data_IF_875750831036
#
_entry.id   IF_875750831036
#
_cell.length_a   1.000
_cell.length_b   1.000
_cell.length_c   1.000
_cell.angle_alpha   90.00
_cell.angle_beta   90.00
_cell.angle_gamma   90.00
#
_symmetry.space_group_name_H-M   'P 1'
#
loop_
_entity.id
_entity.type
_entity.pdbx_description
1 polymer ?
#
# COMPACT_ATOMS: atom_id res chain seq x y z
N UNK A 1 6.26 12.25 22.41
CA UNK A 1 6.95 10.86 21.41
C UNK A 1 5.98 10.63 20.27
N UNK A 2 6.56 11.43 19.02
CA UNK A 2 6.29 11.52 17.68
C UNK A 2 5.38 10.07 17.03
N UNK A 3 4.77 10.38 16.04
CA UNK A 3 4.30 9.02 15.15
C UNK A 3 4.87 8.77 14.16
N UNK A 4 5.48 7.46 14.03
CA UNK A 4 5.73 6.89 12.71
C UNK A 4 4.85 6.38 11.97
N UNK A 5 4.82 6.89 10.94
CA UNK A 5 2.96 7.09 10.10
C UNK A 5 3.09 6.22 8.83
N UNK A 6 2.95 5.29 8.74
CA UNK A 6 3.01 4.48 7.14
C UNK A 6 2.08 4.04 6.12
N UNK A 7 1.54 4.43 5.28
CA UNK A 7 0.30 4.30 4.37
C UNK A 7 0.77 4.46 3.01
N UNK A 8 -0.15 3.69 2.39
CA UNK A 8 -0.08 3.48 0.94
C UNK A 8 -1.52 3.09 0.11
N UNK A 9 -1.39 3.98 -1.27
CA UNK A 9 -2.14 3.22 -2.21
C UNK A 9 -1.88 2.69 -3.13
N UNK A 10 -2.91 2.21 -4.17
CA UNK A 10 -3.21 1.56 -5.25
C UNK A 10 -2.87 2.68 -6.39
N UNK A 11 -2.11 1.97 -7.41
CA UNK A 11 -2.17 2.44 -8.66
C UNK A 11 -2.96 1.92 -9.47
N UNK A 12 -4.34 2.26 -9.33
CA UNK A 12 -5.18 1.24 -9.78
C UNK A 12 -5.60 2.13 -10.83
N UNK A 13 -5.23 3.67 -11.19
CA UNK A 13 -6.21 4.71 -12.04
C UNK A 13 -7.43 4.93 -11.33
N UNK A 14 -7.89 6.02 -12.21
CA UNK A 14 -8.81 6.68 -11.77
C UNK A 14 -9.21 7.70 -10.20
N UNK A 15 -7.77 7.97 -10.00
CA UNK A 15 -8.15 8.56 -8.64
C UNK A 15 -9.56 9.24 -8.53
N UNK A 16 -10.00 9.80 -7.64
CA UNK A 16 -11.41 10.22 -7.59
C UNK A 16 -11.35 10.93 -5.85
N UNK A 17 -12.36 11.50 -6.27
CA UNK A 17 -12.44 12.82 -4.84
C UNK A 17 -12.90 11.71 -3.52
N UNK A 18 -13.59 10.53 -3.77
CA UNK A 18 -13.23 9.63 -2.38
C UNK A 18 -11.38 9.28 -2.06
N UNK A 19 -10.93 8.83 -3.00
CA UNK A 19 -9.63 8.16 -2.55
C UNK A 19 -8.83 9.55 -2.07
N UNK A 20 -8.86 11.01 -2.37
CA UNK A 20 -8.40 12.07 -1.92
C UNK A 20 -9.08 12.50 -0.18
N UNK A 21 -10.35 12.32 -0.01
CA UNK A 21 -11.09 12.63 1.01
C UNK A 21 -10.82 11.47 2.34
N UNK A 22 -10.87 9.96 1.62
CA UNK A 22 -10.85 8.90 2.00
C UNK A 22 -9.23 9.09 2.58
N UNK A 23 -8.72 9.26 1.83
CA UNK A 23 -6.59 8.62 2.27
C UNK A 23 -6.36 9.83 2.02
N UNK A 24 -5.80 10.56 1.19
CA UNK A 24 -4.77 11.28 0.60
C UNK A 24 -4.80 13.24 1.36
N UNK A 25 -6.60 13.50 2.02
CA UNK A 25 -6.25 14.35 2.74
C UNK A 25 -5.92 14.21 3.98
N UNK A 26 -6.24 12.94 4.67
CA UNK A 26 -5.34 12.66 6.07
C UNK A 26 -4.29 12.64 6.32
N UNK A 27 -3.68 11.99 4.63
CA UNK A 27 -1.72 12.00 4.89
C UNK A 27 -1.16 13.13 4.83
N UNK A 28 -2.00 14.59 4.43
CA UNK A 28 -1.89 15.96 4.41
C UNK A 28 -2.15 16.31 5.74
N UNK A 29 -3.21 15.94 6.49
CA UNK A 29 -2.83 16.48 7.86
C UNK A 29 -2.02 15.97 8.55
N UNK A 30 -1.73 14.50 8.93
CA UNK A 30 -0.84 13.86 9.61
C UNK A 30 0.77 14.71 9.33
N UNK A 31 0.89 14.37 8.20
CA UNK A 31 2.26 15.33 7.42
C UNK A 31 2.36 16.77 8.38
N UNK A 32 1.41 17.76 8.81
CA UNK A 32 1.49 19.21 9.09
C UNK A 32 1.36 18.99 11.04
N UNK A 33 1.31 17.68 11.48
CA UNK A 33 1.02 17.65 12.92
C UNK A 33 2.60 17.71 13.18
N UNK A 34 2.93 18.00 14.41
CA UNK A 34 4.26 18.24 14.83
C UNK A 34 4.84 16.81 15.29
N UNK A 35 6.49 16.53 15.36
CA UNK A 35 7.20 15.31 15.14
C UNK A 35 6.20 14.34 14.63
N UNK A 36 5.42 13.71 13.80
CA UNK A 36 5.16 12.84 13.47
C UNK A 36 6.08 12.68 11.87
N UNK A 37 6.64 11.63 11.66
CA UNK A 37 7.63 10.95 10.69
C UNK A 37 6.96 10.29 9.86
N UNK A 38 6.12 10.34 8.52
CA UNK A 38 5.46 10.31 8.03
C UNK A 38 6.17 9.40 6.29
N UNK A 39 5.89 8.17 6.05
CA UNK A 39 6.13 7.15 4.66
C UNK A 39 5.08 6.92 3.97
N UNK A 40 5.01 7.62 2.66
CA UNK A 40 3.82 7.16 2.15
C UNK A 40 4.14 6.57 1.00
N UNK A 41 3.34 5.25 0.25
CA UNK A 41 3.82 4.46 -0.39
C UNK A 41 3.10 4.48 -1.60
N UNK A 42 3.25 4.36 -2.92
CA UNK A 42 2.32 3.96 -3.91
C UNK A 42 2.82 2.61 -4.24
N UNK A 43 1.39 1.60 -3.66
CA UNK A 43 2.11 0.18 -3.51
C UNK A 43 1.87 -0.74 -4.31
N UNK A 44 2.36 -0.33 -5.61
CA UNK A 44 2.35 -1.20 -6.75
C UNK A 44 2.49 -2.62 -6.89
N UNK A 45 3.38 -3.56 -5.99
CA UNK A 45 2.74 -4.63 -5.88
C UNK A 45 1.74 -5.31 -5.12
N UNK A 46 1.19 -4.46 -4.62
CA UNK A 46 -0.33 -5.25 -4.01
C UNK A 46 -1.14 -4.74 -5.45
N UNK A 47 -0.70 -3.79 -6.37
CA UNK A 47 -2.30 -3.38 -7.62
C UNK A 47 -1.82 -5.08 -8.52
N UNK A 48 -0.48 -5.47 -8.79
CA UNK A 48 -0.16 -6.60 -9.73
C UNK A 48 -0.83 -7.65 -8.95
N UNK A 49 -1.05 -7.61 -7.77
CA UNK A 49 -2.18 -9.38 -7.42
C UNK A 49 -2.82 -9.66 -8.41
N UNK A 50 -3.77 -8.57 -9.25
CA UNK A 50 -4.83 -8.41 -9.84
C UNK A 50 -4.21 -8.11 -11.30
N UNK A 51 -4.10 -8.58 -12.78
CA UNK A 51 -4.53 -8.30 -13.65
C UNK A 51 -4.33 -7.10 -13.92
N UNK A 52 -3.17 -6.42 -14.31
CA UNK A 52 -2.43 -5.46 -14.93
C UNK A 52 -2.03 -5.05 -16.04
N UNK A 53 -2.13 -4.20 -16.85
CA UNK A 53 -1.49 -4.14 -17.95
C UNK A 53 -0.06 -2.99 -17.76
N UNK A 54 1.09 -3.48 -18.03
CA UNK A 54 2.06 -2.58 -17.52
C UNK A 54 2.61 -1.67 -17.73
N UNK A 55 2.01 -0.93 -19.15
CA UNK A 55 2.28 0.48 -19.72
C UNK A 55 1.16 1.62 -18.98
N UNK A 56 -0.46 1.04 -18.71
CA UNK A 56 -1.20 1.12 -17.73
C UNK A 56 -0.78 1.85 -16.26
N UNK A 57 -0.24 0.82 -15.40
CA UNK A 57 0.36 0.65 -14.37
C UNK A 57 1.14 1.71 -14.14
N UNK A 58 2.19 1.80 -14.86
CA UNK A 58 3.36 2.61 -15.27
C UNK A 58 2.91 4.22 -14.84
N UNK A 59 1.93 4.19 -15.90
CA UNK A 59 1.22 5.59 -15.72
C UNK A 59 0.72 6.23 -14.48
N UNK A 60 -0.47 5.28 -14.35
CA UNK A 60 -0.57 5.49 -12.58
C UNK A 60 -0.16 5.67 -11.41
N UNK A 61 1.66 4.85 -11.52
CA UNK A 61 2.00 5.54 -10.62
C UNK A 61 2.25 6.38 -10.33
N UNK A 62 2.52 6.87 -11.65
CA UNK A 62 3.12 8.49 -11.94
C UNK A 62 2.27 9.62 -11.36
N UNK A 63 1.08 9.22 -12.10
CA UNK A 63 -0.54 10.28 -11.92
C UNK A 63 -0.84 9.85 -10.41
N UNK A 64 -0.31 8.58 -9.57
CA UNK A 64 -0.73 8.96 -7.76
C UNK A 64 -0.09 9.62 -7.22
N UNK A 65 1.64 9.50 -7.65
CA UNK A 65 2.36 10.38 -7.36
C UNK A 65 2.15 12.06 -7.54
N UNK A 66 1.98 12.15 -8.70
CA UNK A 66 1.52 13.62 -9.18
C UNK A 66 0.27 13.76 -8.07
N UNK A 67 -0.65 13.21 -8.16
CA UNK A 67 -1.66 13.37 -6.96
C UNK A 67 -1.66 13.63 -5.88
N UNK A 68 -0.11 12.82 -4.84
CA UNK A 68 0.17 13.36 -3.89
C UNK A 68 0.57 14.26 -3.45
N UNK A 69 1.85 15.38 -4.40
CA UNK A 69 2.43 16.20 -4.65
C UNK A 69 1.06 17.69 -5.14
N UNK A 70 0.11 16.85 -5.58
CA UNK A 70 -0.80 18.13 -6.09
C UNK A 70 -1.84 18.48 -4.50
N UNK A 71 -1.96 17.29 -4.12
CA UNK A 71 -2.80 17.13 -3.05
C UNK A 71 -1.94 18.04 -1.92
N UNK A 72 -0.67 18.51 -2.14
CA UNK A 72 0.20 19.29 -0.67
C UNK A 72 0.65 18.19 0.22
N UNK A 73 1.10 16.93 -0.11
CA UNK A 73 1.93 16.18 0.47
C UNK A 73 3.31 17.05 0.41
N UNK A 74 3.73 17.23 1.29
CA UNK A 74 5.44 17.88 0.84
C UNK A 74 6.44 16.75 0.71
N UNK A 75 7.31 16.64 0.03
CA UNK A 75 8.42 15.30 0.12
C UNK A 75 9.54 15.66 1.05
N UNK A 76 9.41 17.53 1.72
CA UNK A 76 10.20 18.12 2.44
C UNK A 76 9.92 17.39 3.84
N UNK A 77 8.62 17.22 4.10
CA UNK A 77 8.31 16.37 5.17
C UNK A 77 8.24 15.13 5.39
N UNK A 78 7.72 14.67 4.21
CA UNK A 78 7.20 13.13 4.16
C UNK A 78 8.16 12.27 3.16
N UNK A 79 8.46 10.85 3.43
CA UNK A 79 8.57 10.29 2.21
C UNK A 79 7.72 9.59 1.49
N UNK A 80 8.13 9.84 -0.19
CA UNK A 80 7.24 9.36 -0.74
C UNK A 80 8.03 8.42 -2.00
N UNK A 81 7.63 7.21 -1.98
CA UNK A 81 8.30 6.18 -2.94
C UNK A 81 7.26 5.30 -3.16
N UNK A 82 7.57 4.38 -4.79
CA UNK A 82 7.19 3.01 -4.95
C UNK A 82 7.65 2.23 -4.53
N UNK A 83 7.23 0.74 -4.37
CA UNK A 83 6.94 0.29 -3.34
C UNK A 83 7.89 -1.07 -4.02
N UNK A 84 7.93 -0.93 -5.61
CA UNK A 84 8.85 -2.22 -5.73
C UNK A 84 10.01 -1.55 -6.22
N UNK A 85 10.35 -0.35 -5.87
CA UNK A 85 11.87 0.76 -6.04
C UNK A 85 12.35 -0.14 -4.82
N UNK A 86 11.77 -0.85 -3.71
CA UNK A 86 12.44 -0.95 -2.42
C UNK A 86 12.44 -2.36 -2.19
N UNK A 87 13.35 -3.32 -2.36
CA UNK A 87 13.65 -4.73 -2.76
C UNK A 87 13.18 -5.68 -1.05
N UNK A 88 13.73 -4.91 -0.25
CA UNK A 88 13.17 -5.36 1.25
C UNK A 88 11.73 -5.58 1.45
N UNK A 89 11.11 -5.11 0.60
CA UNK A 89 9.30 -5.30 0.88
C UNK A 89 9.11 -7.08 0.32
N UNK A 90 9.58 -7.24 -0.81
CA UNK A 90 9.31 -8.32 -1.30
C UNK A 90 10.05 -9.59 -0.46
N UNK A 91 11.50 -9.09 -0.38
CA UNK A 91 12.23 -10.20 0.71
C UNK A 91 11.58 -10.31 2.23
N UNK A 92 11.00 -8.95 2.90
CA UNK A 92 10.40 -9.25 3.93
C UNK A 92 9.14 -9.86 3.89
N UNK A 93 8.79 -9.38 2.64
CA UNK A 93 7.45 -10.58 2.59
C UNK A 93 7.36 -12.04 2.47
N UNK A 94 8.59 -12.85 1.92
CA UNK A 94 9.34 -13.82 1.46
C UNK A 94 9.48 -14.57 2.97
N UNK A 95 10.06 -14.17 4.03
CA UNK A 95 10.43 -14.18 5.17
C UNK A 95 9.41 -14.28 6.14
N UNK A 96 8.45 -13.59 5.62
CA UNK A 96 7.16 -13.34 7.04
C UNK A 96 6.56 -15.02 6.11
N UNK A 97 6.09 -15.30 4.86
CA UNK A 97 5.90 -16.00 4.09
C UNK A 97 6.11 -17.45 4.85
N UNK A 98 7.28 -17.53 5.29
CA UNK A 98 7.96 -18.71 6.01
C UNK A 98 7.40 -19.05 7.05
N UNK A 99 6.51 -17.73 7.97
CA UNK A 99 6.47 -18.18 9.36
C UNK A 99 4.94 -17.91 9.45
N UNK A 100 4.15 -17.59 8.66
CA UNK A 100 2.57 -17.40 8.66
C UNK A 100 1.97 -18.80 8.11
N UNK A 101 0.84 -19.04 9.09
CA UNK A 101 0.01 -19.82 9.02
C UNK A 101 -0.83 -19.73 8.18
N UNK A 102 -1.53 -20.85 6.84
CA UNK A 102 -2.51 -21.00 6.30
C UNK A 102 -3.99 -20.27 6.55
N UNK A 103 -4.00 -21.22 7.92
CA UNK A 103 -5.49 -20.64 8.96
C UNK A 103 -5.41 -19.31 9.40
N UNK A 104 -4.20 -18.56 8.58
CA UNK A 104 -4.95 -16.79 9.12
C UNK A 104 -5.03 -16.64 7.79
N UNK A 105 -4.18 -16.69 7.12
CA UNK A 105 -4.80 -16.10 5.83
C UNK A 105 -6.14 -16.85 5.28
N UNK A 106 -6.79 -18.38 5.19
CA UNK A 106 -7.54 -18.51 5.42
C UNK A 106 -9.16 -17.61 6.33
N UNK A 107 -8.34 -17.06 6.99
CA UNK A 107 -9.41 -16.18 7.51
C UNK A 107 -9.98 -14.56 7.01
N UNK A 108 -8.91 -14.03 6.28
CA UNK A 108 -9.01 -12.99 5.67
C UNK A 108 -9.88 -12.86 4.77
N UNK A 109 -11.08 -11.77 4.48
CA UNK A 109 -12.15 -11.92 3.99
C UNK A 109 -11.82 -11.02 2.95
N UNK A 110 -10.88 -10.25 2.25
CA UNK A 110 -10.54 -9.63 0.97
C UNK A 110 -10.23 -10.61 -0.03
N UNK A 111 -9.29 -11.84 0.42
CA UNK A 111 -9.58 -13.00 -0.78
C UNK A 111 -10.66 -13.58 -0.97
N UNK A 112 -11.73 -13.56 -0.44
CA UNK A 112 -13.12 -13.81 -0.48
C UNK A 112 -13.77 -13.15 -1.15
N UNK A 113 -13.83 -11.63 -1.22
CA UNK A 113 -14.56 -10.57 -2.22
C UNK A 113 -14.10 -10.60 -3.64
N UNK A 114 -12.62 -10.32 -3.43
CA UNK A 114 -11.99 -10.17 -4.69
C UNK A 114 -11.69 -11.04 -5.69
N UNK A 115 -11.72 -12.38 -5.16
CA UNK A 115 -11.92 -13.74 -6.03
C UNK A 115 -12.96 -14.46 -6.55
N UNK A 116 -13.61 -13.77 -6.11
CA UNK A 116 -15.46 -13.55 -6.22
C UNK A 116 -15.88 -15.41 -6.53
N UNK A 117 -15.98 -15.72 -7.95
CA UNK A 117 -17.12 -17.09 -7.78
C UNK A 117 -16.21 -18.09 -8.35
N UNK A 118 -15.21 -17.54 -8.70
CA UNK A 118 -13.45 -18.52 -9.38
C UNK A 118 -12.32 -18.68 -9.04
N UNK A 119 -12.48 -18.70 -7.67
CA UNK A 119 -11.28 -18.70 -6.99
C UNK A 119 -9.98 -19.84 -7.85
N UNK A 120 -10.19 -20.54 -8.30
CA UNK A 120 -9.22 -21.22 -9.15
C UNK A 120 -8.66 -19.85 -10.19
N UNK A 121 -9.11 -19.41 -10.56
CA UNK A 121 -8.39 -18.21 -11.45
C UNK A 121 -7.89 -17.26 -10.32
N UNK A 122 -8.10 -17.19 -9.16
CA UNK A 122 -7.31 -15.93 -8.29
C UNK A 122 -5.83 -16.49 -8.31
N UNK A 123 -5.00 -15.25 -8.09
CA UNK A 123 -3.34 -15.30 -8.12
C UNK A 123 -3.34 -15.53 -6.87
N UNK A 124 -2.02 -16.26 -6.52
CA UNK A 124 -1.41 -16.50 -5.05
C UNK A 124 -0.62 -15.20 -4.64
N UNK A 125 -0.57 -14.40 -5.40
CA UNK A 125 -0.41 -13.41 -4.90
C UNK A 125 -1.68 -12.07 -4.29
N UNK A 126 -3.10 -12.78 -4.73
CA UNK A 126 -4.07 -11.80 -3.81
C UNK A 126 -4.44 -12.58 -3.00
N UNK A 127 -3.48 -13.85 -2.64
CA UNK A 127 -4.15 -14.69 -1.45
C UNK A 127 -3.09 -14.58 -0.07
N UNK A 128 -1.70 -14.16 -0.73
CA UNK A 128 -0.71 -13.82 0.34
C UNK A 128 -0.35 -12.36 0.76
N UNK A 129 -1.27 -11.53 0.25
CA UNK A 129 -1.06 -10.32 0.21
C UNK A 129 -0.90 -9.34 1.35
N UNK A 130 -1.91 -10.28 2.36
CA UNK A 130 -1.44 -10.04 3.66
C UNK A 130 0.20 -9.96 4.31
N UNK A 131 0.37 -10.57 4.31
CA UNK A 131 1.93 -10.78 4.28
C UNK A 131 2.74 -9.79 3.86
N UNK A 132 2.61 -9.51 2.72
CA UNK A 132 3.26 -8.01 2.03
C UNK A 132 3.09 -6.75 2.80
N UNK A 133 1.33 -7.16 3.04
CA UNK A 133 0.84 -5.73 3.81
C UNK A 133 1.86 -5.72 5.15
N UNK A 134 2.24 -6.77 5.69
CA UNK A 134 2.79 -6.86 7.17
C UNK A 134 4.12 -6.76 6.80
N UNK A 135 4.88 -6.79 5.93
CA UNK A 135 6.17 -6.73 5.91
C UNK A 135 6.32 -5.39 5.44
N UNK A 136 5.47 -4.55 4.60
CA UNK A 136 5.47 -3.36 4.82
C UNK A 136 5.44 -2.19 6.01
N UNK A 137 5.05 -2.88 6.62
CA UNK A 137 3.99 -1.86 8.25
C UNK A 137 5.89 -1.85 9.06
N UNK A 138 6.15 -3.48 9.19
CA UNK A 138 7.07 -3.89 9.74
C UNK A 138 8.56 -2.79 9.32
N UNK A 139 9.26 -3.06 8.74
CA UNK A 139 10.11 -2.14 7.50
C UNK A 139 10.39 -1.08 8.05
N UNK A 140 9.24 0.05 8.30
CA UNK A 140 9.30 1.32 8.26
C UNK A 140 9.18 1.82 10.00
N UNK A 141 9.03 0.37 10.64
CA UNK A 141 8.91 0.11 12.59
C UNK A 141 7.64 1.06 12.59
N UNK A 142 6.33 0.66 12.01
CA UNK A 142 5.54 2.24 11.91
C UNK A 142 4.70 1.67 13.25
N UNK A 143 4.39 2.89 13.58
CA UNK A 143 3.15 2.83 15.07
C UNK A 143 1.59 3.22 14.68
N UNK A 144 1.97 3.97 13.43
CA UNK A 144 0.10 3.94 13.04
C UNK A 144 0.04 3.97 11.50
N UNK A 145 -0.76 3.20 11.11
CA UNK A 145 -1.41 3.09 9.67
C UNK A 145 -2.80 3.58 9.82
N UNK A 146 -2.54 4.87 9.51
CA UNK A 146 -4.01 5.45 8.71
C UNK A 146 -4.94 4.58 7.34
N UNK A 147 -6.18 4.14 7.37
CA UNK A 147 -6.78 3.30 6.30
C UNK A 147 -7.96 4.57 6.08
N UNK A 148 -8.00 4.39 4.64
CA UNK A 148 -9.21 5.17 4.46
C UNK A 148 -11.09 4.26 4.07
#
# INVERSE_FOLDING_TARGET
MGKKIFSGVQPTGNLHLGNYIGAIKNFVDLQNQKDNECVYCVVDLHAITTKQDPQILKSNIRETTAAFLASGIDPKKSIIFNQSLVPAHSEGSWILGCIARMGWLNRMTQFKEKAGKDKEKASVGLYIYPILMTADILLYDATHVPVG
#
